data_IF_531490735892
#
_entry.id   IF_531490735892
#
_cell.length_a   1.000
_cell.length_b   1.000
_cell.length_c   1.000
_cell.angle_alpha   90.00
_cell.angle_beta   90.00
_cell.angle_gamma   90.00
#
_symmetry.space_group_name_H-M   'P 1'
#
loop_
_entity.id
_entity.type
_entity.pdbx_description
1 polymer ?
#
# COMPACT_ATOMS: atom_id res chain seq x y z
N UNK A 1 5.58 -15.99 -12.17
CA UNK A 1 5.44 -15.59 -12.25
C UNK A 1 5.54 -15.73 -13.54
N UNK A 2 5.54 -14.59 -13.39
CA UNK A 2 5.14 -14.30 -14.20
C UNK A 2 5.41 -13.81 -15.45
N UNK A 3 5.73 -13.32 -15.58
CA UNK A 3 6.30 -12.81 -16.29
C UNK A 3 6.59 -13.02 -16.95
N UNK A 4 6.66 -13.48 -17.47
CA UNK A 4 7.18 -13.33 -19.10
C UNK A 4 6.71 -13.39 -19.50
N UNK A 5 5.72 -13.64 -20.07
CA UNK A 5 5.02 -12.99 -21.15
C UNK A 5 4.46 -12.31 -20.14
N UNK A 6 5.00 -11.13 -20.20
CA UNK A 6 4.78 -10.53 -19.31
C UNK A 6 3.58 -10.52 -19.09
N UNK A 7 3.10 -9.99 -20.33
CA UNK A 7 1.74 -9.83 -20.05
C UNK A 7 0.90 -10.37 -19.16
N UNK A 8 0.65 -11.72 -19.07
CA UNK A 8 -0.12 -12.37 -18.69
C UNK A 8 0.70 -12.91 -17.43
N UNK A 9 2.24 -13.26 -17.15
CA UNK A 9 2.61 -13.63 -16.06
C UNK A 9 2.65 -13.17 -15.07
N UNK A 10 2.70 -11.53 -15.55
CA UNK A 10 3.60 -10.90 -14.18
C UNK A 10 2.25 -10.43 -13.24
N UNK A 11 0.76 -10.77 -14.16
CA UNK A 11 -0.29 -10.55 -13.21
C UNK A 11 -0.56 -11.43 -12.76
N UNK A 12 -0.16 -12.68 -12.49
CA UNK A 12 -0.20 -13.97 -11.91
C UNK A 12 -0.16 -13.29 -10.39
N UNK A 13 0.69 -12.48 -10.30
CA UNK A 13 1.60 -12.44 -8.90
C UNK A 13 0.01 -11.09 -8.50
N UNK A 14 0.20 -10.57 -7.35
CA UNK A 14 -0.48 -9.88 -6.51
C UNK A 14 -0.38 -8.23 -6.99
N UNK A 15 -1.34 -7.74 -7.69
CA UNK A 15 -1.74 -6.84 -7.97
C UNK A 15 -2.10 -5.54 -6.23
N UNK A 16 -1.18 -4.79 -6.02
CA UNK A 16 -0.99 -4.05 -5.02
C UNK A 16 -1.63 -2.50 -5.63
N UNK A 17 -2.44 -2.36 -4.74
CA UNK A 17 -3.35 -1.06 -4.74
C UNK A 17 -3.19 -0.22 -3.55
N UNK A 18 -2.83 0.95 -3.39
CA UNK A 18 -2.26 1.86 -2.49
C UNK A 18 -3.25 3.64 -2.19
N UNK A 19 -4.35 3.39 -1.73
CA UNK A 19 -5.06 4.84 -2.02
C UNK A 19 -4.82 5.14 -0.13
N UNK A 20 -4.39 6.85 -0.56
CA UNK A 20 -4.38 7.39 0.61
C UNK A 20 -5.12 8.90 -0.23
N UNK A 21 -5.76 8.98 1.52
CA UNK A 21 -6.65 10.19 1.95
C UNK A 21 -6.59 10.62 2.88
N UNK A 22 -6.88 12.26 2.95
CA UNK A 22 -6.72 12.97 4.20
C UNK A 22 -5.50 13.70 4.31
N UNK A 23 -4.87 13.95 2.74
CA UNK A 23 -3.60 14.34 2.89
C UNK A 23 -3.70 15.78 2.44
N UNK A 24 -2.40 16.70 2.62
CA UNK A 24 -2.79 17.98 3.10
C UNK A 24 -2.89 18.68 1.93
N UNK A 25 -2.11 17.51 0.73
CA UNK A 25 -2.84 18.04 -1.20
C UNK A 25 -2.63 16.73 -1.71
N UNK A 26 -3.21 17.02 -2.90
CA UNK A 26 -3.17 15.34 -3.58
C UNK A 26 -1.51 15.41 -3.92
N UNK A 27 -0.73 15.93 -4.27
CA UNK A 27 0.91 15.74 -4.75
C UNK A 27 0.93 14.98 -3.26
N UNK A 28 0.73 15.45 -2.34
CA UNK A 28 1.49 14.41 -0.95
C UNK A 28 0.47 13.47 -0.55
N UNK A 29 -0.91 13.15 -1.28
CA UNK A 29 -1.21 11.98 -1.18
C UNK A 29 -0.90 10.78 -1.68
N UNK A 30 -0.34 11.45 -3.04
CA UNK A 30 0.38 10.35 -4.18
C UNK A 30 2.09 10.17 -3.90
N UNK A 31 2.60 10.94 -3.32
CA UNK A 31 3.50 11.14 -2.47
C UNK A 31 3.65 9.83 -1.64
N UNK A 32 2.98 9.49 -0.73
CA UNK A 32 2.94 9.00 0.28
C UNK A 32 2.19 7.26 -0.14
N UNK A 33 1.29 6.98 -1.16
CA UNK A 33 1.04 6.14 -2.24
C UNK A 33 2.21 5.59 -2.47
N UNK A 34 2.69 6.23 -3.77
CA UNK A 34 3.81 6.21 -4.24
C UNK A 34 4.86 4.77 -3.37
N UNK A 35 5.08 5.47 -1.89
CA UNK A 35 6.37 5.29 -1.18
C UNK A 35 6.09 3.68 -0.74
N UNK A 36 4.37 3.92 -0.29
CA UNK A 36 4.18 2.56 0.08
C UNK A 36 3.82 1.40 -1.08
N UNK A 37 3.60 1.61 -2.01
CA UNK A 37 3.90 0.79 -3.24
C UNK A 37 4.90 0.12 -3.26
N UNK A 38 6.16 1.01 -3.18
CA UNK A 38 7.19 1.00 -3.87
C UNK A 38 8.35 0.35 -2.76
N UNK A 39 7.61 -0.10 -1.25
CA UNK A 39 8.32 -0.16 -0.35
C UNK A 39 8.72 -1.66 -0.55
N UNK A 40 10.03 -1.82 -0.55
CA UNK A 40 10.59 -3.39 -0.36
C UNK A 40 10.22 -4.07 0.65
N UNK A 41 10.38 -3.78 2.06
CA UNK A 41 9.70 -4.55 3.09
C UNK A 41 8.07 -4.93 3.23
N UNK A 42 7.53 -3.55 2.53
CA UNK A 42 6.01 -3.79 2.26
C UNK A 42 5.84 -4.74 1.04
N UNK A 43 6.31 -4.97 0.39
CA UNK A 43 6.11 -5.50 -1.15
C UNK A 43 6.74 -7.14 -0.57
N UNK A 44 7.58 -7.53 0.33
CA UNK A 44 8.01 -8.60 0.83
C UNK A 44 6.86 -9.26 1.62
N UNK A 45 6.36 -8.51 2.53
CA UNK A 45 5.19 -8.42 3.54
C UNK A 45 4.14 -9.12 2.48
N UNK A 46 3.57 -8.21 1.16
CA UNK A 46 2.56 -8.81 0.86
C UNK A 46 2.81 -10.38 0.12
N UNK A 47 3.95 -10.45 -0.51
CA UNK A 47 4.09 -12.14 -0.97
C UNK A 47 3.94 -12.40 -0.19
N UNK A 48 4.27 -12.72 1.01
CA UNK A 48 4.03 -13.82 2.44
C UNK A 48 2.63 -13.61 3.09
N UNK A 49 1.77 -12.41 2.57
CA UNK A 49 0.40 -12.68 2.82
C UNK A 49 0.82 -12.24 4.58
N UNK A 50 1.44 -10.79 4.80
CA UNK A 50 1.49 -11.15 6.26
C UNK A 50 0.88 -9.78 6.18
N UNK A 51 -0.08 -9.20 7.17
CA UNK A 51 -0.75 -7.83 7.29
C UNK A 51 -0.10 -7.29 8.12
N UNK A 52 1.12 -6.80 7.51
CA UNK A 52 2.14 -6.23 8.35
C UNK A 52 2.02 -4.28 8.46
N UNK A 53 1.19 -3.92 9.03
CA UNK A 53 0.63 -2.34 9.35
C UNK A 53 1.49 -1.63 9.73
N UNK A 54 3.27 -2.14 9.96
CA UNK A 54 3.86 -1.50 10.79
C UNK A 54 5.15 -1.09 9.63
N UNK A 55 4.67 -1.91 8.76
CA UNK A 55 5.53 -1.60 7.39
C UNK A 55 4.92 -0.51 6.41
N UNK A 56 3.96 -0.47 6.60
CA UNK A 56 2.80 0.35 6.13
C UNK A 56 3.52 1.73 6.71
N UNK A 57 3.15 1.85 8.41
CA UNK A 57 3.22 2.65 8.81
C UNK A 57 4.71 3.33 8.53
N UNK A 58 5.77 2.59 8.10
CA UNK A 58 7.02 2.94 8.32
C UNK A 58 7.19 3.63 6.61
N UNK A 59 6.79 3.23 5.51
CA UNK A 59 6.18 3.65 4.46
C UNK A 59 5.82 5.24 4.24
N UNK A 60 4.88 5.49 4.80
CA UNK A 60 4.05 6.75 4.79
C UNK A 60 4.99 7.36 5.86
N UNK A 61 5.84 7.06 7.01
CA UNK A 61 6.48 8.11 7.75
C UNK A 61 7.62 8.65 6.97
N UNK A 62 8.58 7.95 6.27
CA UNK A 62 9.18 8.45 5.35
C UNK A 62 9.17 9.03 3.77
N UNK A 63 8.03 9.10 3.64
CA UNK A 63 7.27 9.44 2.71
C UNK A 63 7.59 10.81 1.54
N UNK A 64 8.27 11.61 2.82
CA UNK A 64 8.17 13.48 2.33
C UNK A 64 6.77 13.68 2.68
N UNK A 65 5.76 13.43 2.54
CA UNK A 65 4.48 13.44 2.91
C UNK A 65 4.10 13.91 4.05
N UNK A 66 3.90 14.98 4.72
CA UNK A 66 2.98 15.85 6.21
C UNK A 66 2.41 14.30 6.60
N UNK A 67 2.55 13.86 7.96
CA UNK A 67 1.96 12.86 8.31
C UNK A 67 1.68 12.95 10.13
N UNK A 68 0.90 12.81 10.38
CA UNK A 68 0.66 12.97 12.18
C UNK A 68 -0.05 11.70 12.70
N UNK A 69 1.13 10.51 13.47
CA UNK A 69 1.23 9.37 13.49
C UNK A 69 -0.33 9.13 14.40
N UNK A 70 -0.34 9.95 15.06
CA UNK A 70 -2.03 10.05 15.58
C UNK A 70 -3.03 9.91 14.92
N UNK A 71 -3.04 10.59 14.10
CA UNK A 71 -4.34 10.41 13.53
C UNK A 71 -4.19 9.37 11.83
N UNK A 72 -3.16 9.00 11.86
CA UNK A 72 -2.78 7.43 10.90
C UNK A 72 -3.85 6.57 10.88
N UNK A 73 -4.82 5.87 9.79
CA UNK A 73 -5.74 5.11 9.97
C UNK A 73 -5.18 3.94 8.93
N UNK A 74 -5.12 2.90 8.92
CA UNK A 74 -4.96 1.84 7.69
C UNK A 74 -6.04 0.72 7.49
N UNK A 75 -6.12 0.45 6.50
CA UNK A 75 -6.90 0.03 6.00
C UNK A 75 -6.14 -1.01 5.52
N UNK A 76 -6.25 -2.57 5.06
CA UNK A 76 -5.90 -3.33 4.39
C UNK A 76 -7.44 -4.49 4.37
N UNK A 77 -7.18 -4.67 2.91
CA UNK A 77 -8.49 -5.46 2.04
C UNK A 77 -9.70 -5.15 3.06
N UNK A 78 -9.82 -3.60 3.21
CA UNK A 78 -11.60 -3.41 3.63
C UNK A 78 -11.71 -4.14 5.66
N UNK A 79 -9.94 -4.54 6.43
CA UNK A 79 -10.05 -5.01 7.12
C UNK A 79 -9.07 -3.89 8.29
N UNK A 80 -9.54 -3.10 8.87
CA UNK A 80 -9.27 -1.87 9.79
C UNK A 80 -7.78 -2.56 10.57
N UNK A 81 -6.64 -1.97 10.23
CA UNK A 81 -5.84 -2.86 11.12
C UNK A 81 -5.17 -1.59 12.05
N UNK A 82 -5.42 -0.18 11.76
CA UNK A 82 -5.14 0.72 12.95
C UNK A 82 -5.78 1.94 12.58
N UNK A 83 -6.71 2.70 13.96
CA UNK A 83 -6.89 3.54 13.87
C UNK A 83 -6.43 4.74 14.55
N UNK A 84 -6.22 6.13 13.97
CA UNK A 84 -6.05 7.44 14.38
C UNK A 84 -4.74 6.53 15.68
N UNK A 85 -3.49 6.30 14.72
CA UNK A 85 -2.71 6.03 15.55
C UNK A 85 -2.59 4.70 16.32
N UNK A 86 -3.49 4.01 16.52
CA UNK A 86 -3.72 2.80 17.49
C UNK A 86 -3.81 1.67 16.79
N UNK A 87 -2.47 0.89 17.04
CA UNK A 87 -3.04 -0.85 16.66
C UNK A 87 -4.77 -1.19 16.90
N UNK A 88 -5.17 -1.89 15.98
CA UNK A 88 -6.48 -2.54 16.35
C UNK A 88 -6.67 -4.31 16.04
N UNK A 89 -7.62 -4.74 16.95
CA UNK A 89 -7.46 -6.23 16.85
C UNK A 89 -8.14 -6.74 15.59
N UNK A 90 -7.62 -7.95 14.99
CA UNK A 90 -8.32 -8.11 13.62
C UNK A 90 -7.75 -9.78 13.66
N UNK A 91 -8.47 -10.06 12.84
CA UNK A 91 -7.98 -11.99 12.74
C UNK A 91 -7.46 -11.85 11.57
N UNK A 92 -6.03 -11.71 12.07
CA UNK A 92 -4.58 -11.82 11.48
C UNK A 92 -4.68 -13.31 10.45
N UNK A 93 -5.19 -13.95 10.69
CA UNK A 93 -5.38 -15.44 9.69
C UNK A 93 -6.49 -15.08 8.30
N UNK A 94 -7.58 -14.08 9.04
CA UNK A 94 -8.35 -14.02 7.88
C UNK A 94 -7.70 -12.79 6.90
N UNK A 95 -6.92 -12.26 7.63
CA UNK A 95 -6.74 -10.79 6.37
C UNK A 95 -5.38 -11.38 5.88
N UNK A 96 -4.55 -12.83 6.10
CA UNK A 96 -3.47 -13.52 5.75
C UNK A 96 -4.30 -13.71 4.39
N UNK A 97 -5.07 -14.54 4.62
CA UNK A 97 -6.29 -15.27 3.35
C UNK A 97 -6.54 -14.46 2.46
N UNK A 98 -6.66 -13.17 3.01
CA UNK A 98 -7.35 -12.23 1.96
C UNK A 98 -6.34 -11.50 0.91
N UNK A 99 -5.15 -11.78 1.77
CA UNK A 99 -3.67 -11.18 0.78
C UNK A 99 -3.49 -12.04 -0.04
N UNK A 100 -4.04 -13.55 -0.18
CA UNK A 100 -3.92 -14.42 -1.29
C UNK A 100 -4.62 -14.14 -3.04
N UNK A 101 -5.29 -13.18 -2.84
CA UNK A 101 -6.54 -12.91 -3.66
C UNK A 101 -5.11 -12.10 -5.20
N UNK A 102 -5.48 -12.27 -6.09
CA UNK A 102 -5.34 -11.34 -7.19
C UNK A 102 -4.91 -9.33 -6.93
N UNK A 103 -5.64 -8.86 -6.15
CA UNK A 103 -5.82 -8.34 -5.76
C UNK A 103 -5.70 -7.62 -4.10
N UNK A 104 -4.62 -6.52 -3.94
CA UNK A 104 -4.19 -6.00 -2.46
C UNK A 104 -4.43 -4.75 -2.32
N UNK A 105 -5.22 -4.35 -1.50
CA UNK A 105 -5.75 -2.89 -1.41
C UNK A 105 -5.60 -2.24 0.23
N UNK A 106 -4.54 -1.24 0.16
CA UNK A 106 -4.16 -0.84 1.11
C UNK A 106 -5.22 0.48 1.44
N UNK A 107 -6.14 0.93 2.27
CA UNK A 107 -6.49 2.19 2.51
C UNK A 107 -5.63 3.11 3.25
N UNK A 108 -5.06 4.19 3.38
CA UNK A 108 -4.34 4.73 4.54
C UNK A 108 -5.35 6.25 4.41
N UNK A 109 -5.36 6.90 5.53
CA UNK A 109 -6.18 7.83 5.91
C UNK A 109 -5.26 8.83 6.65
N UNK A 110 -4.75 10.15 6.36
CA UNK A 110 -3.79 10.71 7.30
C UNK A 110 -4.34 11.99 7.89
N UNK A 111 -5.53 12.05 7.53
CA UNK A 111 -6.60 12.79 8.52
C UNK A 111 -5.98 14.81 8.80
N UNK A 112 -5.06 15.04 7.92
CA UNK A 112 -4.35 16.31 8.17
C UNK A 112 -5.66 17.49 7.00
N UNK A 113 -6.17 16.43 5.98
CA UNK A 113 -6.85 17.39 4.85
C UNK A 113 -7.44 17.05 4.08
N UNK A 114 -7.52 17.22 2.75
CA UNK A 114 -8.53 16.28 1.57
C UNK A 114 -7.89 16.22 0.32
N UNK A 115 -6.83 15.99 -0.01
CA UNK A 115 -5.95 15.30 -0.26
C UNK A 115 -5.68 13.62 -1.18
N UNK A 116 -5.76 13.36 -1.85
CA UNK A 116 -6.13 12.02 -2.01
C UNK A 116 -5.49 11.95 -3.38
N UNK A 117 -4.59 10.45 -3.21
CA UNK A 117 -4.17 9.83 -4.67
C UNK A 117 -4.14 8.50 -4.23
N UNK A 118 -3.41 8.04 -5.56
CA UNK A 118 -3.23 6.16 -5.81
C UNK A 118 -2.16 5.97 -6.57
N UNK A 119 -1.72 4.95 -5.77
CA UNK A 119 -0.53 4.63 -6.92
C UNK A 119 -0.81 2.39 -6.47
N UNK A 120 0.43 2.26 -7.49
CA UNK A 120 -0.10 0.93 -7.92
C UNK A 120 1.02 0.29 -8.42
N UNK A 121 1.46 -1.35 -7.48
CA UNK A 121 2.62 -1.71 -7.53
C UNK A 121 2.17 -3.42 -7.37
N UNK A 122 3.16 -4.03 -7.40
CA UNK A 122 2.96 -5.14 -7.98
C UNK A 122 4.73 -6.02 -6.54
N UNK A 123 3.91 -7.01 -6.29
CA UNK A 123 4.72 -8.08 -4.89
C UNK A 123 5.95 -8.62 -5.75
N UNK A 124 5.97 -8.84 -7.23
CA UNK A 124 7.29 -9.01 -7.85
C UNK A 124 8.21 -8.56 -8.14
N UNK A 125 8.48 -7.50 -8.56
CA UNK A 125 9.91 -7.21 -9.65
C UNK A 125 9.29 -5.94 -9.51
N UNK A 126 10.58 -5.35 -9.05
CA UNK A 126 10.82 -3.77 -9.03
C UNK A 126 10.93 -3.25 -10.42
N UNK A 127 11.05 -3.81 -12.01
CA UNK A 127 10.54 -3.85 -12.84
C UNK A 127 8.99 -3.03 -13.52
N UNK A 128 8.17 -4.14 -12.74
CA UNK A 128 7.29 -3.45 -12.91
C UNK A 128 6.60 -2.12 -12.09
N UNK A 129 7.14 -2.38 -10.74
CA UNK A 129 7.00 -0.57 -10.05
C UNK A 129 7.43 0.66 -10.95
N UNK A 130 9.03 -0.20 -11.65
CA UNK A 130 9.08 1.30 -12.40
C UNK A 130 8.34 1.34 -13.44
N UNK A 131 8.04 0.61 -14.07
CA UNK A 131 7.06 1.01 -15.30
C UNK A 131 5.97 1.72 -14.65
N UNK A 132 5.52 1.46 -13.50
CA UNK A 132 3.77 2.24 -13.32
C UNK A 132 4.62 3.80 -12.63
N UNK A 133 5.52 4.24 -12.30
CA UNK A 133 6.37 5.18 -11.99
C UNK A 133 6.35 5.87 -13.03
N UNK A 134 6.77 5.22 -14.59
CA UNK A 134 7.07 5.85 -15.60
C UNK A 134 5.67 6.48 -16.04
N UNK A 135 4.76 5.86 -15.91
CA UNK A 135 3.41 5.63 -16.68
C UNK A 135 2.72 6.63 -15.97
N UNK A 136 3.11 6.91 -14.29
CA UNK A 136 2.38 8.47 -13.93
C UNK A 136 3.14 9.47 -13.92
N UNK A 137 4.33 9.39 -14.71
CA UNK A 137 4.78 10.72 -14.55
C UNK A 137 3.90 11.05 -16.53
#
# INVERSE_FOLDING_TARGET
>A
RCLSDWSSDVCSSDLLVVRVNGALSDPQAAQAARAVAASNLFKCAVRGSDPNWGRIACAVGYSGAEVDQSKLTITLNQVLLMFEGEPQSFDAAAVSRSMDAAEVTVQIDLGLGRGSGVAFGCDLTEEYVKINADYTT
#
